data_IF_903135018647
#
_entry.id   IF_903135018647
#
_cell.length_a   1.000
_cell.length_b   1.000
_cell.length_c   1.000
_cell.angle_alpha   90.00
_cell.angle_beta   90.00
_cell.angle_gamma   90.00
#
_symmetry.space_group_name_H-M   'P 1'
#
loop_
_entity.id
_entity.type
_entity.pdbx_description
1 polymer ?
#
# COMPACT_ATOMS: atom_id res chain seq x y z
N UNK A 1 -17.87 -46.19 -38.00
CA UNK A 1 -17.63 -44.91 -38.49
C UNK A 1 -16.63 -44.14 -37.67
N UNK A 2 -15.74 -43.90 -39.02
CA UNK A 2 -14.60 -43.16 -37.96
C UNK A 2 -14.19 -41.54 -37.87
N UNK A 3 -13.63 -40.83 -36.87
CA UNK A 3 -13.70 -39.82 -36.90
C UNK A 3 -12.90 -38.93 -35.88
N UNK A 4 -11.63 -39.21 -35.29
CA UNK A 4 -10.61 -39.06 -34.48
C UNK A 4 -10.62 -37.35 -34.96
N UNK A 5 -10.47 -36.57 -33.47
CA UNK A 5 -9.95 -35.21 -33.89
C UNK A 5 -9.35 -34.83 -32.61
N UNK A 6 -8.11 -34.73 -32.89
CA UNK A 6 -7.33 -34.98 -31.33
C UNK A 6 -7.05 -33.33 -30.93
N UNK A 7 -6.88 -33.41 -29.35
CA UNK A 7 -6.91 -32.43 -28.70
C UNK A 7 -5.51 -31.44 -28.98
N UNK A 8 -5.14 -30.30 -29.03
CA UNK A 8 -4.21 -29.43 -29.13
C UNK A 8 -4.13 -28.16 -27.63
N UNK A 9 -3.04 -28.82 -26.96
CA UNK A 9 -2.60 -28.48 -26.12
C UNK A 9 -1.84 -26.84 -26.20
N UNK A 10 -2.61 -25.77 -26.05
CA UNK A 10 -2.07 -24.68 -26.17
C UNK A 10 -1.09 -24.29 -25.03
N UNK A 11 0.34 -24.34 -25.30
CA UNK A 11 1.48 -23.62 -24.31
C UNK A 11 1.29 -22.46 -24.47
N UNK A 12 0.89 -22.12 -23.20
CA UNK A 12 1.43 -20.36 -23.16
C UNK A 12 2.92 -19.86 -22.57
N UNK A 13 4.02 -19.72 -23.64
CA UNK A 13 5.20 -19.17 -23.82
C UNK A 13 5.00 -18.19 -22.73
N UNK A 14 5.67 -17.96 -21.56
CA UNK A 14 6.10 -16.58 -21.15
C UNK A 14 7.44 -16.13 -21.33
N UNK A 15 7.36 -14.85 -22.75
CA UNK A 15 8.10 -14.39 -22.76
C UNK A 15 9.14 -13.16 -21.13
N UNK A 16 9.92 -14.10 -21.15
CA UNK A 16 11.07 -13.03 -20.28
C UNK A 16 11.56 -11.53 -20.93
N UNK A 17 10.67 -10.26 -20.61
CA UNK A 17 11.73 -9.33 -21.40
C UNK A 17 13.21 -8.69 -20.64
N UNK A 18 13.93 -9.06 -20.66
CA UNK A 18 15.34 -8.51 -20.49
C UNK A 18 16.09 -7.36 -21.33
N UNK A 19 16.01 -6.44 -20.54
CA UNK A 19 16.64 -5.20 -21.46
C UNK A 19 17.71 -5.72 -22.10
N UNK A 20 18.00 -5.79 -23.39
CA UNK A 20 18.86 -5.69 -24.71
C UNK A 20 19.06 -4.21 -24.94
N UNK A 21 20.00 -3.88 -25.04
CA UNK A 21 20.53 -2.81 -25.72
C UNK A 21 20.77 -3.47 -27.57
N UNK A 22 20.51 -3.02 -28.43
CA UNK A 22 20.68 -3.27 -29.55
C UNK A 22 21.58 -1.58 -30.42
N UNK A 23 22.70 -2.46 -30.58
CA UNK A 23 23.36 -0.99 -31.97
C UNK A 23 23.15 -2.02 -32.93
N UNK A 24 22.33 -1.19 -33.95
CA UNK A 24 22.15 -1.45 -34.95
C UNK A 24 22.59 -0.17 -36.05
N UNK A 25 23.54 -0.57 -36.82
CA UNK A 25 24.20 0.09 -38.02
C UNK A 25 23.24 0.49 -39.07
N UNK A 26 22.78 2.03 -39.79
CA UNK A 26 21.70 2.29 -40.61
C UNK A 26 22.75 2.90 -41.86
N UNK A 27 22.21 2.94 -43.02
CA UNK A 27 21.93 3.44 -44.08
C UNK A 27 21.19 4.40 -44.48
N UNK A 28 20.80 5.55 -44.27
CA UNK A 28 20.23 6.84 -44.74
C UNK A 28 19.97 7.79 -46.32
N UNK A 29 19.59 7.89 -46.56
CA UNK A 29 18.38 9.01 -46.39
C UNK A 29 17.07 8.61 -47.55
N UNK A 30 15.86 9.46 -46.64
CA UNK A 30 15.33 9.71 -47.27
C UNK A 30 14.68 10.71 -46.10
N UNK A 31 14.53 12.19 -46.53
CA UNK A 31 14.04 12.85 -45.07
C UNK A 31 12.52 13.69 -44.95
N UNK A 32 11.89 13.37 -43.89
CA UNK A 32 10.76 13.79 -43.59
C UNK A 32 10.99 14.01 -42.12
N UNK A 33 11.37 15.03 -41.76
CA UNK A 33 11.68 15.39 -39.99
C UNK A 33 10.21 15.61 -39.50
N UNK A 34 9.97 13.95 -38.93
CA UNK A 34 9.03 14.09 -37.63
C UNK A 34 9.93 14.53 -36.08
N UNK A 35 9.39 15.27 -35.69
CA UNK A 35 10.37 15.38 -34.66
C UNK A 35 9.76 14.34 -33.50
N UNK A 36 11.41 13.75 -33.46
CA UNK A 36 11.69 12.82 -32.13
C UNK A 36 11.26 13.06 -31.29
N UNK A 37 9.82 13.12 -30.79
CA UNK A 37 10.12 13.17 -29.08
C UNK A 37 11.29 12.90 -28.51
N UNK A 38 12.50 13.31 -28.31
CA UNK A 38 12.92 12.96 -27.55
C UNK A 38 12.32 12.71 -25.82
N UNK A 39 12.59 11.26 -25.61
CA UNK A 39 12.34 10.82 -23.98
C UNK A 39 13.20 12.08 -23.14
N UNK A 40 12.83 12.50 -22.41
CA UNK A 40 13.44 13.98 -22.01
C UNK A 40 13.96 13.39 -20.79
N UNK A 41 15.46 13.38 -19.97
CA UNK A 41 15.61 13.33 -18.97
C UNK A 41 15.03 13.56 -17.78
N UNK A 42 13.62 13.69 -17.96
CA UNK A 42 12.76 14.71 -16.53
C UNK A 42 12.09 13.86 -15.72
N UNK A 43 12.20 12.85 -15.90
CA UNK A 43 10.88 12.19 -15.40
C UNK A 43 11.63 12.15 -13.66
N UNK A 44 12.21 12.14 -13.26
CA UNK A 44 13.10 12.99 -12.17
C UNK A 44 12.72 13.70 -11.20
N UNK A 45 11.98 15.23 -12.57
CA UNK A 45 12.32 16.42 -12.42
C UNK A 45 10.70 16.31 -11.61
N UNK A 46 9.89 15.89 -13.02
CA UNK A 46 8.54 15.98 -12.57
C UNK A 46 8.04 15.09 -11.14
N UNK A 47 8.71 13.74 -10.55
CA UNK A 47 8.48 13.42 -9.34
C UNK A 47 8.97 14.22 -8.38
N UNK A 48 10.10 14.78 -8.03
CA UNK A 48 10.14 15.66 -7.67
C UNK A 48 9.65 17.03 -7.24
N UNK A 49 9.17 17.56 -8.72
CA UNK A 49 7.96 19.10 -8.17
C UNK A 49 6.89 18.40 -7.82
N UNK A 50 5.96 17.30 -8.15
CA UNK A 50 5.11 16.47 -7.74
C UNK A 50 5.50 16.46 -5.59
N UNK A 51 6.70 16.09 -5.54
CA UNK A 51 6.75 15.94 -3.97
C UNK A 51 7.20 17.18 -3.24
N UNK A 52 6.97 18.48 -4.14
CA UNK A 52 7.74 19.51 -3.47
C UNK A 52 6.34 20.10 -3.09
N UNK A 53 4.95 19.98 -3.81
CA UNK A 53 4.15 20.47 -3.86
C UNK A 53 3.31 19.21 -1.93
N UNK A 54 3.37 18.81 -2.43
CA UNK A 54 2.74 17.61 -0.67
C UNK A 54 3.00 18.93 0.65
N UNK A 55 1.86 18.64 1.26
CA UNK A 55 2.25 19.56 2.46
C UNK A 55 2.21 18.64 3.70
N UNK A 56 2.18 17.59 3.27
CA UNK A 56 1.75 16.54 4.37
C UNK A 56 3.21 16.60 5.19
N UNK A 57 3.21 15.64 6.23
CA UNK A 57 4.19 15.58 6.97
C UNK A 57 5.17 14.40 6.42
N UNK A 58 6.64 14.40 6.76
CA UNK A 58 6.68 13.23 6.10
C UNK A 58 7.04 11.97 7.03
N UNK A 59 6.78 10.30 6.93
CA UNK A 59 7.26 9.67 7.54
C UNK A 59 8.13 9.21 7.03
N UNK A 60 9.80 8.91 7.40
CA UNK A 60 10.72 8.68 7.00
C UNK A 60 11.20 7.49 7.35
N UNK A 61 11.28 6.46 6.13
CA UNK A 61 11.31 4.80 6.22
C UNK A 61 12.11 4.50 5.31
N UNK A 62 12.63 3.35 5.88
CA UNK A 62 13.56 2.43 4.79
C UNK A 62 12.95 1.73 3.73
N UNK A 63 13.38 1.53 2.57
CA UNK A 63 12.48 1.03 1.35
C UNK A 63 11.73 -0.25 1.69
N UNK A 64 12.21 -1.27 2.50
CA UNK A 64 11.46 -2.22 3.40
C UNK A 64 10.50 -2.04 4.30
N UNK A 65 10.63 -0.76 5.01
CA UNK A 65 9.57 -0.78 6.15
C UNK A 65 7.98 0.16 5.24
N UNK A 66 8.86 1.03 4.25
CA UNK A 66 7.56 1.55 3.62
C UNK A 66 7.16 0.68 2.67
N UNK A 67 7.51 -0.58 2.07
CA UNK A 67 6.42 -1.61 1.27
C UNK A 67 5.81 -2.12 2.57
N UNK A 68 6.83 -2.49 3.55
CA UNK A 68 5.89 -3.45 4.54
C UNK A 68 3.87 -2.61 4.99
N UNK A 69 4.86 -1.24 5.32
CA UNK A 69 3.49 -0.57 5.83
C UNK A 69 2.33 -0.22 4.59
N UNK A 70 2.90 -0.26 3.26
CA UNK A 70 1.73 -0.47 2.53
C UNK A 70 0.98 -1.59 1.86
N UNK A 71 1.71 -2.45 1.97
CA UNK A 71 0.98 -4.02 1.99
C UNK A 71 -0.29 -3.91 3.25
N UNK A 72 0.42 -3.21 4.17
CA UNK A 72 -0.35 -3.06 6.08
C UNK A 72 -1.58 -2.47 5.55
N UNK A 73 -1.28 -1.36 4.78
CA UNK A 73 -2.70 -0.51 4.70
C UNK A 73 -3.50 -0.83 3.54
N UNK A 74 -3.39 -2.22 2.26
CA UNK A 74 -4.05 -2.39 1.21
C UNK A 74 -4.56 -3.68 2.13
N UNK A 75 -4.00 -4.49 2.92
CA UNK A 75 -5.19 -5.54 3.91
C UNK A 75 -5.60 -4.58 4.75
N UNK A 76 -5.66 -3.57 4.94
CA UNK A 76 -6.99 -3.02 5.97
C UNK A 76 -8.18 -2.41 5.39
N UNK A 77 -7.66 -2.33 4.11
CA UNK A 77 -8.65 -2.07 2.58
C UNK A 77 -9.54 -3.35 2.62
N UNK A 78 -8.60 -4.10 2.68
CA UNK A 78 -9.51 -5.74 2.68
C UNK A 78 -10.39 -5.88 3.80
N UNK A 79 -9.81 -5.82 4.53
CA UNK A 79 -10.78 -5.89 6.21
C UNK A 79 -11.57 -5.14 6.13
N UNK A 80 -11.56 -3.55 5.83
CA UNK A 80 -12.90 -3.14 5.58
C UNK A 80 -14.24 -3.38 4.48
N UNK A 81 -13.54 -4.04 3.49
CA UNK A 81 -14.41 -4.39 2.34
C UNK A 81 -15.07 -5.74 2.57
N UNK A 82 -14.33 -6.87 3.41
CA UNK A 82 -14.77 -7.74 4.11
C UNK A 82 -16.11 -7.68 5.33
N UNK A 83 -15.85 -6.53 6.02
CA UNK A 83 -16.69 -6.26 7.24
C UNK A 83 -17.98 -5.32 6.65
N UNK A 84 -17.62 -4.73 5.26
CA UNK A 84 -18.83 -4.14 4.67
C UNK A 84 -19.55 -5.39 3.83
N UNK A 85 -19.36 -6.36 3.38
CA UNK A 85 -20.09 -7.30 2.27
C UNK A 85 -20.82 -8.11 3.98
N UNK A 86 -20.26 -8.79 4.28
CA UNK A 86 -20.39 -9.43 5.82
C UNK A 86 -21.67 -8.57 6.08
N UNK A 87 -21.59 -7.49 6.48
CA UNK A 87 -22.45 -6.82 7.42
C UNK A 87 -23.69 -6.71 6.68
N UNK A 88 -23.64 -6.28 5.14
CA UNK A 88 -25.00 -6.90 3.93
C UNK A 88 -25.63 -7.97 4.00
N UNK A 89 -24.85 -9.08 4.39
CA UNK A 89 -25.56 -10.26 4.49
C UNK A 89 -25.55 -10.46 5.47
N UNK A 90 -25.46 -9.80 7.06
CA UNK A 90 -25.68 -9.89 8.10
C UNK A 90 -24.54 -11.26 8.92
N UNK A 91 -23.88 -11.58 8.17
CA UNK A 91 -22.79 -12.60 8.48
C UNK A 91 -21.80 -12.30 9.82
N UNK A 92 -22.58 -11.94 10.95
CA UNK A 92 -21.76 -11.52 12.26
C UNK A 92 -20.63 -11.87 12.70
N UNK A 93 -20.10 -13.61 12.07
CA UNK A 93 -19.31 -14.26 12.28
C UNK A 93 -18.05 -13.89 11.70
N UNK A 94 -18.54 -13.15 9.92
CA UNK A 94 -17.46 -13.07 9.15
C UNK A 94 -17.07 -11.66 9.60
N UNK A 95 -18.10 -10.54 10.11
CA UNK A 95 -17.76 -9.28 10.47
C UNK A 95 -17.05 -8.83 11.72
N UNK A 96 -16.79 -10.26 12.25
CA UNK A 96 -15.78 -10.48 13.77
C UNK A 96 -14.47 -10.86 13.23
N UNK A 97 -14.50 -12.61 12.20
CA UNK A 97 -13.32 -12.84 11.59
C UNK A 97 -12.51 -11.21 10.42
N UNK A 98 -13.00 -10.57 10.16
CA UNK A 98 -12.40 -9.54 9.32
C UNK A 98 -11.64 -8.30 10.10
N UNK A 99 -12.72 -8.12 11.38
CA UNK A 99 -12.27 -6.83 12.03
C UNK A 99 -10.88 -7.70 12.91
N UNK A 100 -11.03 -8.59 13.29
CA UNK A 100 -9.36 -8.95 14.06
C UNK A 100 -8.58 -9.20 13.31
N UNK A 101 -8.49 -8.85 11.71
CA UNK A 101 -7.19 -8.17 11.36
C UNK A 101 -6.57 -6.87 11.41
N UNK A 102 -7.45 -5.91 11.77
CA UNK A 102 -7.09 -5.00 11.88
C UNK A 102 -7.04 -4.31 13.25
N UNK A 103 -7.53 -5.39 14.77
CA UNK A 103 -7.58 -5.01 15.53
C UNK A 103 -6.08 -4.57 16.50
N UNK A 104 -6.03 -4.18 17.40
CA UNK A 104 -4.90 -3.91 18.43
C UNK A 104 -4.12 -5.21 18.87
N UNK A 105 -2.69 -5.15 19.04
CA UNK A 105 -1.76 -6.14 19.69
C UNK A 105 -1.13 -5.43 19.71
N UNK A 106 -0.07 -6.30 20.48
CA UNK A 106 1.39 -5.91 21.09
C UNK A 106 2.39 -5.82 19.82
N UNK A 107 1.72 -6.87 19.02
CA UNK A 107 2.86 -6.56 17.37
C UNK A 107 2.89 -5.67 17.15
N UNK A 108 1.48 -5.56 16.34
CA UNK A 108 1.33 -4.15 15.85
C UNK A 108 1.89 -2.69 16.58
N UNK A 109 1.46 -2.80 17.60
CA UNK A 109 2.00 -1.38 18.35
C UNK A 109 3.42 -1.31 18.49
N UNK A 110 4.03 -2.16 18.72
CA UNK A 110 5.59 -2.50 18.25
C UNK A 110 6.04 -2.35 17.17
N UNK A 111 5.59 -2.77 15.91
CA UNK A 111 5.48 -2.35 14.48
C UNK A 111 5.12 -0.37 14.00
N UNK A 112 4.09 -0.17 15.30
CA UNK A 112 3.70 1.44 14.67
C UNK A 112 4.52 2.32 15.54
N UNK A 113 5.39 1.81 17.06
CA UNK A 113 6.07 2.40 17.38
C UNK A 113 7.62 2.24 16.06
N UNK A 114 7.87 1.26 15.68
CA UNK A 114 9.10 1.33 14.80
C UNK A 114 8.93 2.20 14.18
N UNK A 115 8.15 1.99 12.94
CA UNK A 115 7.69 3.00 11.67
C UNK A 115 7.59 4.76 12.12
N UNK A 116 7.29 4.95 13.33
CA UNK A 116 6.85 5.99 13.72
C UNK A 116 8.02 6.58 14.22
N UNK A 117 8.91 6.43 14.57
CA UNK A 117 10.49 6.57 15.48
C UNK A 117 10.56 7.73 15.19
N UNK A 118 10.84 8.33 13.76
CA UNK A 118 10.94 9.54 13.02
C UNK A 118 10.38 10.64 12.63
N UNK A 119 9.03 10.29 12.94
CA UNK A 119 8.07 11.33 12.89
C UNK A 119 6.84 11.46 13.52
N UNK A 120 6.88 12.52 14.58
CA UNK A 120 6.12 13.16 15.86
C UNK A 120 4.74 13.20 15.51
N UNK A 121 4.03 12.34 15.98
CA UNK A 121 2.31 12.11 16.79
C UNK A 121 2.19 10.86 15.38
N UNK A 122 2.96 10.58 14.13
CA UNK A 122 2.75 9.38 13.36
C UNK A 122 2.37 8.22 14.49
N UNK A 123 2.85 7.58 15.02
CA UNK A 123 2.29 6.64 16.17
C UNK A 123 0.91 6.22 16.80
N UNK A 124 1.07 8.04 17.38
CA UNK A 124 -0.36 7.54 18.02
C UNK A 124 -1.62 8.06 17.07
N UNK A 125 -1.68 8.57 16.19
CA UNK A 125 -2.49 8.19 14.81
C UNK A 125 -2.77 7.11 14.11
N UNK A 126 -1.42 6.78 14.25
CA UNK A 126 -1.36 5.04 13.70
C UNK A 126 -2.07 3.49 14.41
N UNK A 127 -1.80 4.11 15.62
CA UNK A 127 -2.24 3.61 16.92
C UNK A 127 -3.91 3.42 16.88
N UNK A 128 -4.49 4.69 16.69
CA UNK A 128 -5.64 5.06 16.70
C UNK A 128 -6.74 4.39 15.98
N UNK A 129 -6.05 3.93 14.64
CA UNK A 129 -6.92 3.36 13.84
C UNK A 129 -7.29 2.11 14.36
N UNK A 130 -6.10 1.64 15.09
CA UNK A 130 -6.87 -0.36 15.47
C UNK A 130 -7.35 0.33 16.54
N UNK A 131 -7.09 0.77 17.50
CA UNK A 131 -7.76 1.34 18.58
C UNK A 131 -9.57 1.13 18.73
N UNK A 132 -9.77 1.99 17.07
CA UNK A 132 -11.44 1.96 16.39
C UNK A 132 -12.15 1.19 16.37
N UNK A 133 -10.91 0.61 15.79
CA UNK A 133 -11.31 -1.25 14.85
C UNK A 133 -11.87 -1.97 16.11
N UNK A 134 -11.50 -2.19 17.37
CA UNK A 134 -11.51 -2.67 18.52
C UNK A 134 -13.16 -2.95 18.76
N UNK A 135 -13.61 -1.65 18.12
CA UNK A 135 -15.20 -1.68 18.73
C UNK A 135 -15.92 -2.94 17.54
N UNK A 136 -15.20 -2.67 16.44
CA UNK A 136 -15.87 -3.36 15.67
C UNK A 136 -16.89 -4.90 16.05
N UNK A 137 -15.87 -5.84 16.43
CA UNK A 137 -15.88 -7.22 16.46
C UNK A 137 -17.24 -7.05 17.74
N UNK A 138 -16.67 -6.25 19.11
CA UNK A 138 -17.80 -6.19 19.98
C UNK A 138 -19.46 -6.11 19.83
N UNK A 139 -19.27 -4.81 18.52
CA UNK A 139 -20.48 -4.46 18.07
C UNK A 139 -21.04 -5.54 17.37
N UNK A 140 -20.46 -6.68 16.33
CA UNK A 140 -20.99 -7.43 15.83
C UNK A 140 -21.21 -8.31 15.76
N UNK A 141 -20.47 -8.81 17.47
CA UNK A 141 -21.18 -9.79 18.68
C UNK A 141 -22.03 -9.78 19.39
N UNK A 142 -22.91 -8.24 19.46
CA UNK A 142 -24.03 -8.06 19.81
C UNK A 142 -25.24 -8.08 18.61
N UNK A 143 -24.92 -8.36 17.13
CA UNK A 143 -25.38 -7.98 15.99
C UNK A 143 -26.14 -6.78 15.86
N UNK A 144 -25.30 -5.78 15.97
CA UNK A 144 -25.98 -4.36 16.22
C UNK A 144 -25.05 -3.64 15.16
N UNK A 145 -26.01 -3.83 13.92
CA UNK A 145 -25.73 -3.46 12.46
C UNK A 145 -25.44 -1.72 12.54
N UNK A 146 -26.07 -0.42 13.52
CA UNK A 146 -25.83 0.51 14.14
C UNK A 146 -24.60 1.13 14.76
N UNK A 147 -24.35 -0.28 15.77
CA UNK A 147 -22.97 -0.11 16.16
C UNK A 147 -21.79 -0.31 15.32
N UNK A 148 -21.62 -1.12 14.27
CA UNK A 148 -21.03 -1.70 13.62
C UNK A 148 -20.73 -0.62 12.59
N UNK A 149 -21.68 -0.03 11.74
CA UNK A 149 -22.04 0.95 10.84
C UNK A 149 -20.85 1.94 11.68
N UNK A 150 -21.35 2.58 12.82
CA UNK A 150 -20.34 3.65 13.64
C UNK A 150 -19.35 3.28 13.83
N UNK A 151 -18.81 2.24 14.29
CA UNK A 151 -16.94 1.81 14.75
C UNK A 151 -16.40 1.70 13.34
N UNK A 152 -17.04 1.55 11.91
CA UNK A 152 -16.62 0.88 10.99
C UNK A 152 -16.08 2.19 10.30
N UNK A 153 -16.84 3.37 10.21
CA UNK A 153 -16.96 4.50 10.16
C UNK A 153 -15.76 5.67 10.48
N UNK A 154 -15.81 5.29 11.92
CA UNK A 154 -14.62 6.62 13.01
C UNK A 154 -13.34 5.12 12.75
N UNK A 155 -13.38 4.03 12.24
CA UNK A 155 -12.40 3.35 11.80
C UNK A 155 -11.22 3.99 10.38
N UNK A 156 -12.20 4.36 9.17
CA UNK A 156 -12.39 4.85 8.04
C UNK A 156 -12.22 6.60 8.65
N UNK A 157 -12.43 7.07 9.64
CA UNK A 157 -12.00 8.83 9.70
C UNK A 157 -10.75 8.58 10.30
N UNK A 158 -10.15 7.36 10.54
CA UNK A 158 -8.42 7.44 10.94
C UNK A 158 -7.93 7.13 9.84
N UNK A 159 -8.18 6.33 8.65
CA UNK A 159 -7.43 6.54 7.52
C UNK A 159 -7.29 7.99 6.89
N UNK A 160 -8.42 8.43 6.95
CA UNK A 160 -8.73 9.62 5.95
C UNK A 160 -7.61 10.78 6.85
N UNK A 161 -7.87 10.69 8.13
CA UNK A 161 -6.60 11.85 8.93
C UNK A 161 -5.40 11.11 8.47
N UNK A 162 -4.96 10.25 8.53
CA UNK A 162 -3.54 9.72 8.76
C UNK A 162 -3.42 10.06 7.00
N UNK A 163 -3.93 10.03 6.18
CA UNK A 163 -3.10 10.37 4.76
C UNK A 163 -3.76 11.34 4.33
N UNK A 164 -4.20 12.57 4.70
CA UNK A 164 -4.53 13.89 5.11
C UNK A 164 -3.43 14.39 5.47
N UNK A 165 -2.20 13.81 6.71
CA UNK A 165 -2.11 14.39 7.24
C UNK A 165 -0.26 13.96 7.20
N UNK A 166 -0.03 12.37 6.80
CA UNK A 166 1.17 12.23 6.83
C UNK A 166 1.49 11.59 5.44
N UNK A 167 2.92 11.82 4.65
CA UNK A 167 3.31 11.00 3.62
C UNK A 167 4.31 10.01 3.53
N UNK A 168 4.75 8.93 3.01
CA UNK A 168 6.16 7.67 2.99
C UNK A 168 6.72 9.07 2.60
N UNK A 169 8.14 8.88 3.28
CA UNK A 169 9.55 9.58 2.48
C UNK A 169 10.35 8.21 2.62
N UNK A 170 10.77 7.37 1.52
CA UNK A 170 11.54 6.62 1.43
C UNK A 170 12.86 7.07 1.45
N UNK A 171 14.08 6.82 2.54
CA UNK A 171 15.20 7.01 2.63
C UNK A 171 16.36 6.10 2.83
N UNK A 172 17.44 6.15 2.56
CA UNK A 172 18.38 4.95 2.76
C UNK A 172 18.60 4.78 4.20
N UNK A 173 18.95 3.38 4.82
CA UNK A 173 19.61 3.46 5.72
C UNK A 173 20.14 4.03 6.95
N UNK A 174 21.38 4.98 6.44
CA UNK A 174 22.01 5.65 7.04
C UNK A 174 21.76 7.18 7.43
N UNK A 175 20.52 8.16 6.63
CA UNK A 175 19.91 8.89 6.69
C UNK A 175 18.77 8.16 7.29
N UNK A 176 18.03 7.26 7.97
CA UNK A 176 17.05 7.22 8.67
C UNK A 176 17.41 6.64 10.40
N UNK A 177 18.50 6.06 10.00
CA UNK A 177 19.22 6.26 11.55
C UNK A 177 19.88 7.60 12.46
N UNK A 178 20.31 8.07 11.07
CA UNK A 178 21.04 9.47 11.42
C UNK A 178 19.41 10.57 12.07
N UNK A 179 18.69 10.30 11.40
CA UNK A 179 17.62 10.70 11.72
C UNK A 179 16.25 10.62 12.99
N UNK A 180 16.48 9.07 12.83
CA UNK A 180 15.44 8.46 14.44
C UNK A 180 16.52 8.01 15.81
N UNK A 181 18.02 8.11 15.32
CA UNK A 181 18.69 7.56 16.47
C UNK A 181 18.79 6.09 16.57
N UNK A 182 18.03 5.40 16.19
CA UNK A 182 17.33 3.78 15.99
C UNK A 182 18.76 3.11 14.69
N UNK A 183 19.91 2.58 15.48
CA UNK A 183 20.83 1.71 14.63
C UNK A 183 19.95 0.32 14.28
N UNK A 184 19.93 0.49 13.40
CA UNK A 184 19.88 -1.31 12.91
C UNK A 184 20.91 -2.32 13.33
N UNK A 185 20.95 -2.82 14.62
CA UNK A 185 21.65 -3.58 15.31
C UNK A 185 21.58 -5.12 14.55
N UNK A 186 22.40 -5.52 13.48
CA UNK A 186 22.03 -6.90 13.24
C UNK A 186 22.94 -7.90 13.29
#
# INVERSE_FOLDING_TARGET
>A
MNSSRPLQLLALTLAASACQRSAAESPAPHAASAPATAASPDGCAAAAQLAAMDTRKPVPLQPMMAWHQKQNMMEHLVAIQRITAALAQQDWDEVTKAAALIESSPQMQQMCQHMGAGAEGFTDLALEFHHRADAIAPAARAQDTAAVLTATAHTLEACTRCHATYRQQVMDAQAWEAKTGSSLAH
#
